data_IF_137748357450
#
_entry.id   IF_137748357450
#
_cell.length_a   1.000
_cell.length_b   1.000
_cell.length_c   1.000
_cell.angle_alpha   90.00
_cell.angle_beta   90.00
_cell.angle_gamma   90.00
#
_symmetry.space_group_name_H-M   'P 1'
#
loop_
_entity.id
_entity.type
_entity.pdbx_description
1 polymer ?
#
# COMPACT_ATOMS: atom_id res chain seq x y z
N UNK A 1 -31.11 12.15 0.06
CA UNK A 1 -29.57 12.00 -0.38
C UNK A 1 -28.40 11.26 0.39
N UNK A 2 -27.61 10.48 0.31
CA UNK A 2 -26.19 9.86 1.33
C UNK A 2 -25.66 10.72 1.04
N UNK A 3 -24.70 10.95 2.20
CA UNK A 3 -23.62 12.22 1.33
C UNK A 3 -22.38 11.23 0.77
N UNK A 4 -21.81 11.96 0.08
CA UNK A 4 -20.60 11.31 -0.55
C UNK A 4 -19.49 10.87 0.20
N UNK A 5 -19.01 9.54 -0.08
CA UNK A 5 -18.38 8.69 1.21
C UNK A 5 -16.99 9.78 1.69
N UNK A 6 -16.76 10.81 0.55
CA UNK A 6 -15.46 11.81 0.85
C UNK A 6 -15.90 12.88 0.97
N UNK A 7 -17.46 13.26 1.55
CA UNK A 7 -17.88 14.51 2.08
C UNK A 7 -18.62 14.27 3.71
N UNK A 8 -18.49 13.30 4.31
CA UNK A 8 -19.15 12.58 5.27
C UNK A 8 -18.27 13.32 6.65
N UNK A 9 -18.73 13.82 7.74
CA UNK A 9 -18.78 14.27 8.97
C UNK A 9 -17.57 13.32 9.86
N UNK A 10 -16.38 13.71 10.01
CA UNK A 10 -15.63 12.59 11.35
C UNK A 10 -16.70 11.77 12.23
N UNK A 11 -17.23 12.54 12.97
CA UNK A 11 -18.11 12.02 13.61
C UNK A 11 -19.25 10.60 13.02
N UNK A 12 -20.00 11.02 11.97
CA UNK A 12 -20.78 9.88 11.47
C UNK A 12 -19.71 8.83 10.91
N UNK A 13 -18.45 9.19 10.19
CA UNK A 13 -17.58 7.84 9.99
C UNK A 13 -17.26 7.21 11.07
N UNK A 14 -17.14 7.61 12.25
CA UNK A 14 -16.64 7.45 13.28
C UNK A 14 -17.77 5.94 13.71
N UNK A 15 -18.87 6.58 13.79
CA UNK A 15 -19.53 5.81 14.29
C UNK A 15 -20.02 4.58 13.42
N UNK A 16 -19.96 4.77 12.41
CA UNK A 16 -20.13 3.71 11.20
C UNK A 16 -18.65 3.09 11.13
N UNK A 17 -17.45 2.92 11.37
CA UNK A 17 -16.29 2.29 11.68
C UNK A 17 -16.74 1.90 13.03
N UNK A 18 -17.04 2.11 14.42
CA UNK A 18 -17.55 1.36 15.13
C UNK A 18 -18.63 -0.04 14.89
N UNK A 19 -19.60 0.42 14.69
CA UNK A 19 -20.46 -0.42 13.83
C UNK A 19 -20.18 -1.81 12.93
N UNK A 20 -19.29 -1.33 12.02
CA UNK A 20 -18.60 -1.82 11.52
C UNK A 20 -17.41 -3.22 11.85
N UNK A 21 -16.57 -2.25 12.66
CA UNK A 21 -15.88 -3.20 13.88
C UNK A 21 -16.53 -4.10 14.77
N UNK A 22 -17.74 -3.68 15.24
CA UNK A 22 -18.56 -4.45 15.75
C UNK A 22 -18.88 -5.79 15.38
N UNK A 23 -19.50 -5.51 14.27
CA UNK A 23 -19.71 -6.42 12.98
C UNK A 23 -19.07 -7.55 12.89
N UNK A 24 -17.66 -6.88 12.21
CA UNK A 24 -16.75 -7.93 11.99
C UNK A 24 -16.10 -8.79 12.69
N UNK A 25 -15.94 -8.25 13.99
CA UNK A 25 -14.94 -9.09 14.97
C UNK A 25 -16.19 -9.96 15.34
N UNK A 26 -17.34 -9.27 15.91
CA UNK A 26 -18.28 -10.62 17.00
C UNK A 26 -19.03 -11.86 16.12
N UNK A 27 -19.46 -11.01 14.42
CA UNK A 27 -19.58 -12.21 13.47
C UNK A 27 -19.37 -12.88 12.66
N UNK A 28 -18.13 -12.58 12.18
CA UNK A 28 -17.27 -13.08 11.03
C UNK A 28 -15.70 -13.28 11.93
N UNK A 29 -14.90 -12.31 12.35
CA UNK A 29 -13.55 -12.86 12.42
C UNK A 29 -13.51 -13.79 13.93
N UNK A 30 -14.07 -13.62 14.94
CA UNK A 30 -14.61 -14.73 16.31
C UNK A 30 -15.08 -16.03 15.33
N UNK A 31 -15.91 -15.92 15.26
CA UNK A 31 -16.79 -17.49 14.59
C UNK A 31 -15.82 -17.80 13.29
N UNK A 32 -14.95 -17.59 12.49
CA UNK A 32 -14.42 -17.95 10.96
C UNK A 32 -13.22 -18.07 11.25
N UNK A 33 -12.18 -17.43 12.31
CA UNK A 33 -11.44 -17.26 12.44
C UNK A 33 -10.48 -17.99 13.10
N UNK A 34 -9.91 -19.26 13.25
CA UNK A 34 -9.33 -19.87 14.42
C UNK A 34 -8.16 -19.36 14.72
N UNK A 35 -7.35 -18.70 14.00
CA UNK A 35 -6.24 -17.80 14.53
C UNK A 35 -7.06 -17.03 15.98
N UNK A 36 -8.18 -15.80 15.23
CA UNK A 36 -8.12 -14.58 16.16
C UNK A 36 -8.69 -15.04 17.44
N UNK A 37 -9.85 -16.21 16.91
CA UNK A 37 -10.71 -16.89 17.92
C UNK A 37 -9.44 -17.63 19.12
N UNK A 38 -8.67 -17.77 18.77
CA UNK A 38 -7.42 -18.53 19.85
C UNK A 38 -6.58 -17.24 20.39
N UNK A 39 -6.39 -16.42 19.51
CA UNK A 39 -5.90 -15.17 20.70
C UNK A 39 -7.03 -14.00 21.28
N UNK A 40 -8.28 -14.16 20.99
CA UNK A 40 -9.30 -13.61 22.27
C UNK A 40 -9.03 -14.28 23.45
N UNK A 41 -9.45 -16.16 23.27
CA UNK A 41 -9.33 -16.80 24.32
C UNK A 41 -8.25 -16.87 25.30
N UNK A 42 -7.32 -16.81 24.47
CA UNK A 42 -5.83 -16.57 25.34
C UNK A 42 -5.56 -15.46 26.36
N UNK A 43 -6.35 -14.20 26.05
CA UNK A 43 -6.41 -12.98 26.61
C UNK A 43 -7.41 -12.52 27.27
N UNK A 44 -8.58 -13.96 27.42
CA UNK A 44 -9.81 -13.74 28.15
C UNK A 44 -10.67 -12.22 27.44
N UNK A 45 -10.53 -12.02 26.07
CA UNK A 45 -11.30 -10.82 25.30
C UNK A 45 -12.61 -11.40 25.16
N UNK A 46 -13.85 -10.74 25.22
CA UNK A 46 -14.84 -11.56 25.06
C UNK A 46 -15.27 -10.12 23.30
N UNK A 47 -15.33 -11.09 22.45
CA UNK A 47 -15.85 -10.18 21.11
C UNK A 47 -16.57 -9.02 21.06
N UNK A 48 -18.10 -9.77 21.98
CA UNK A 48 -19.10 -8.91 21.98
C UNK A 48 -18.86 -7.31 22.75
N UNK A 49 -17.77 -7.32 23.29
CA UNK A 49 -17.14 -6.25 24.35
C UNK A 49 -16.26 -5.27 23.23
N UNK A 50 -15.99 -5.26 22.06
CA UNK A 50 -15.25 -4.52 20.89
C UNK A 50 -16.34 -3.93 20.12
N UNK A 51 -16.87 -2.71 20.53
CA UNK A 51 -17.57 -2.01 20.47
C UNK A 51 -17.37 -0.65 19.32
N UNK A 52 -16.00 0.09 20.36
CA UNK A 52 -15.84 1.66 20.16
C UNK A 52 -14.05 1.17 19.74
N UNK A 53 -13.72 2.13 19.12
CA UNK A 53 -12.41 2.04 18.38
C UNK A 53 -11.65 1.68 19.66
N UNK A 54 -11.37 2.59 20.95
CA UNK A 54 -10.51 2.41 22.13
C UNK A 54 -10.89 0.96 22.67
N UNK A 55 -12.03 0.41 22.47
CA UNK A 55 -11.92 -1.45 22.79
C UNK A 55 -10.64 -2.30 22.27
N UNK A 56 -10.26 -1.86 20.99
CA UNK A 56 -9.16 -2.45 20.13
C UNK A 56 -8.15 -2.30 21.04
N UNK A 57 -7.87 -1.62 22.10
CA UNK A 57 -6.42 -1.31 22.68
C UNK A 57 -5.88 -2.56 23.63
N UNK A 58 -7.14 -3.17 24.01
CA UNK A 58 -6.68 -4.49 24.75
C UNK A 58 -6.57 -5.63 23.67
N UNK A 59 -7.01 -6.11 22.68
CA UNK A 59 -6.41 -6.91 21.59
C UNK A 59 -5.26 -6.62 21.32
N UNK A 60 -4.24 -7.99 21.49
CA UNK A 60 -2.68 -7.99 21.16
C UNK A 60 -2.62 -7.59 19.39
N UNK A 61 -1.66 -7.17 19.35
CA UNK A 61 -1.25 -6.74 17.88
C UNK A 61 -1.09 -7.91 17.14
N UNK A 62 -1.59 -8.60 15.63
CA UNK A 62 -0.46 -8.79 15.22
C UNK A 62 0.22 -8.81 13.67
N UNK A 63 1.46 -9.38 13.17
CA UNK A 63 2.18 -8.90 12.47
C UNK A 63 2.45 -9.96 11.56
N UNK A 64 3.27 -9.89 10.26
CA UNK A 64 3.41 -10.53 9.38
C UNK A 64 4.36 -11.76 9.94
N UNK A 65 5.04 -12.01 10.87
CA UNK A 65 5.29 -13.23 11.60
C UNK A 65 3.96 -14.34 11.99
N UNK A 66 3.35 -13.77 12.20
CA UNK A 66 2.22 -14.63 12.68
C UNK A 66 1.62 -15.60 11.70
N UNK A 67 1.71 -14.88 10.60
CA UNK A 67 1.71 -15.32 9.33
C UNK A 67 2.50 -15.95 8.13
N UNK A 68 3.98 -15.86 8.92
CA UNK A 68 4.72 -16.12 8.22
C UNK A 68 4.83 -18.03 8.11
N UNK A 69 5.05 -18.76 6.68
CA UNK A 69 5.27 -19.68 6.79
C UNK A 69 6.79 -20.18 7.37
N UNK A 70 6.29 -21.25 8.54
CA UNK A 70 7.61 -22.10 9.00
C UNK A 70 8.05 -23.35 8.59
N UNK A 71 8.45 -24.70 8.89
CA UNK A 71 8.55 -25.61 8.11
C UNK A 71 7.82 -26.28 9.38
N UNK A 72 7.54 -25.89 10.04
CA UNK A 72 6.43 -26.74 10.92
C UNK A 72 4.91 -26.47 10.72
N UNK A 73 4.80 -25.51 9.87
CA UNK A 73 3.09 -24.74 9.84
C UNK A 73 3.26 -23.92 8.52
N UNK A 74 3.19 -24.89 7.26
CA UNK A 74 3.14 -23.96 5.87
C UNK A 74 1.83 -23.59 5.46
N UNK A 75 1.01 -24.03 6.51
CA UNK A 75 -0.36 -23.40 6.43
C UNK A 75 -0.41 -21.74 7.18
N UNK A 76 0.58 -21.12 7.66
CA UNK A 76 0.34 -19.96 7.90
C UNK A 76 -0.11 -18.72 7.88
N UNK A 77 0.12 -18.41 6.05
CA UNK A 77 -0.24 -17.95 5.63
C UNK A 77 -1.91 -17.39 5.43
N UNK A 78 -2.82 -18.93 5.48
CA UNK A 78 -3.83 -18.90 5.13
C UNK A 78 -4.89 -18.41 6.78
N UNK A 79 -4.36 -18.54 7.44
CA UNK A 79 -5.00 -17.69 8.72
C UNK A 79 -5.29 -16.66 8.84
N UNK A 80 -5.20 -15.45 7.76
CA UNK A 80 -6.23 -14.56 7.51
C UNK A 80 -7.59 -14.92 6.78
N UNK A 81 -7.55 -15.66 6.30
CA UNK A 81 -8.50 -15.96 5.62
C UNK A 81 -10.33 -16.97 6.14
N UNK A 82 -10.99 -16.39 6.12
CA UNK A 82 -12.34 -16.38 6.89
C UNK A 82 -12.47 -17.92 6.67
N UNK A 83 -13.05 -18.73 7.40
CA UNK A 83 -13.50 -20.05 6.64
C UNK A 83 -14.86 -20.84 7.77
N UNK A 84 -16.10 -20.29 7.07
CA UNK A 84 -17.05 -21.00 8.11
C UNK A 84 -16.92 -22.60 7.89
N UNK A 85 -16.93 -23.34 8.88
CA UNK A 85 -17.11 -24.69 8.89
C UNK A 85 -18.08 -24.90 9.73
N UNK A 86 -18.44 -26.26 9.97
CA UNK A 86 -19.72 -26.60 10.57
C UNK A 86 -19.82 -26.62 12.63
N UNK A 87 -18.31 -26.49 12.96
CA UNK A 87 -18.44 -26.27 13.69
C UNK A 87 -18.27 -24.93 14.37
N UNK A 88 -17.67 -23.79 13.23
CA UNK A 88 -17.63 -22.65 13.87
C UNK A 88 -19.28 -22.34 14.03
N UNK A 89 -19.88 -22.83 12.60
CA UNK A 89 -20.82 -22.34 12.88
C UNK A 89 -22.33 -22.52 13.87
N UNK A 90 -21.93 -23.91 14.45
CA UNK A 90 -22.61 -24.29 15.48
C UNK A 90 -22.60 -23.92 16.82
N UNK A 91 -21.10 -23.84 17.05
CA UNK A 91 -20.89 -23.27 18.26
C UNK A 91 -20.75 -21.65 18.81
N UNK A 92 -19.98 -20.87 17.55
CA UNK A 92 -19.31 -19.25 17.55
C UNK A 92 -20.70 -18.44 16.64
N UNK A 93 -20.74 -18.66 15.79
CA UNK A 93 -21.58 -17.90 14.78
C UNK A 93 -23.15 -17.02 15.61
N UNK A 94 -23.04 -16.22 14.73
CA UNK A 94 -24.35 -15.07 15.44
C UNK A 94 -25.53 -15.83 14.88
N UNK A 95 -26.68 -15.63 16.00
CA UNK A 95 -28.13 -16.02 15.72
C UNK A 95 -28.74 -15.85 14.35
N UNK A 96 -27.91 -14.47 14.11
CA UNK A 96 -29.01 -13.99 12.53
C UNK A 96 -27.96 -14.51 11.35
N UNK A 97 -27.05 -15.18 11.68
CA UNK A 97 -26.14 -16.16 10.70
C UNK A 97 -26.93 -17.60 10.57
N UNK A 98 -26.94 -18.00 11.94
CA UNK A 98 -27.52 -18.83 11.90
C UNK A 98 -29.09 -19.15 11.50
N UNK A 99 -29.61 -17.91 11.86
CA UNK A 99 -31.40 -17.73 11.38
C UNK A 99 -31.21 -18.10 9.47
N UNK A 100 -30.65 -17.64 9.14
CA UNK A 100 -30.28 -17.26 7.78
C UNK A 100 -30.05 -18.35 6.94
N UNK A 101 -28.89 -19.21 7.00
CA UNK A 101 -28.86 -20.65 6.91
C UNK A 101 -29.48 -21.45 7.04
N UNK A 102 -30.26 -21.44 7.90
CA UNK A 102 -31.13 -22.54 8.30
C UNK A 102 -32.81 -22.17 7.58
N UNK A 103 -33.09 -21.10 7.76
CA UNK A 103 -34.08 -20.66 6.33
C UNK A 103 -33.64 -21.06 5.18
N UNK A 104 -32.52 -20.42 4.44
CA UNK A 104 -31.96 -20.90 3.20
C UNK A 104 -32.04 -22.75 2.69
N UNK A 105 -31.62 -23.07 4.36
CA UNK A 105 -31.83 -24.50 4.10
C UNK A 105 -33.12 -24.94 3.98
N UNK A 106 -33.84 -24.86 4.90
CA UNK A 106 -35.68 -25.17 4.76
C UNK A 106 -36.23 -24.49 3.53
N UNK A 107 -36.06 -23.65 3.01
CA UNK A 107 -36.56 -22.89 1.61
C UNK A 107 -36.34 -23.41 0.87
N UNK A 108 -34.71 -24.12 0.41
CA UNK A 108 -33.91 -24.12 -0.80
C UNK A 108 -32.81 -25.38 -0.50
N UNK A 109 -33.22 -26.22 0.59
CA UNK A 109 -32.41 -27.40 0.25
C UNK A 109 -31.28 -26.89 0.97
N UNK A 110 -29.81 -28.21 1.69
CA UNK A 110 -28.70 -28.01 2.13
C UNK A 110 -27.67 -27.33 1.11
N UNK A 111 -27.56 -28.03 -0.18
CA UNK A 111 -26.75 -27.01 -1.19
C UNK A 111 -27.25 -25.47 -1.44
N UNK A 112 -28.06 -25.45 -1.29
CA UNK A 112 -28.31 -23.54 -0.90
C UNK A 112 -27.64 -23.01 -0.24
N UNK A 113 -27.62 -23.73 1.23
CA UNK A 113 -27.11 -23.19 2.18
C UNK A 113 -25.42 -23.02 2.18
N UNK A 114 -24.96 -24.29 1.84
CA UNK A 114 -23.84 -24.47 1.51
C UNK A 114 -23.10 -23.45 0.28
N UNK A 115 -23.83 -23.45 -1.03
CA UNK A 115 -23.52 -22.31 -1.93
C UNK A 115 -23.78 -20.77 -1.31
N UNK A 116 -24.61 -20.25 -0.05
CA UNK A 116 -25.24 -19.35 0.41
C UNK A 116 -23.24 -18.54 1.27
N UNK A 117 -22.86 -19.84 1.75
CA UNK A 117 -22.12 -19.68 2.67
C UNK A 117 -20.53 -19.55 1.79
N UNK A 118 -20.44 -20.09 0.37
CA UNK A 118 -19.52 -20.06 -0.17
C UNK A 118 -19.94 -19.12 -0.96
N UNK A 119 -20.43 -18.25 -1.52
CA UNK A 119 -21.05 -17.29 -2.30
C UNK A 119 -19.87 -16.34 -1.53
N UNK A 120 -20.50 -15.87 -0.02
CA UNK A 120 -20.09 -15.23 0.90
C UNK A 120 -18.80 -14.98 1.24
N UNK A 121 -18.16 -16.25 1.19
CA UNK A 121 -16.39 -16.11 2.24
C UNK A 121 -15.81 -17.22 1.30
N UNK A 122 -15.98 -17.75 0.28
CA UNK A 122 -14.98 -18.34 -0.97
C UNK A 122 -14.47 -17.65 -1.36
N UNK A 123 -12.96 -17.29 -1.53
CA UNK A 123 -12.09 -16.48 -2.04
C UNK A 123 -12.06 -16.86 -3.37
N UNK A 124 -12.26 -16.29 -4.74
CA UNK A 124 -12.43 -16.57 -5.97
C UNK A 124 -10.86 -15.41 -6.28
N UNK A 125 -10.19 -14.44 -5.66
CA UNK A 125 -9.26 -13.93 -6.34
C UNK A 125 -8.35 -14.21 -4.84
N UNK A 126 -7.08 -13.86 -5.22
CA UNK A 126 -5.90 -14.12 -4.25
C UNK A 126 -4.72 -13.21 -4.74
N UNK A 127 -4.06 -12.46 -3.49
CA UNK A 127 -3.26 -11.74 -3.75
C UNK A 127 -2.12 -12.77 -2.85
N UNK A 128 -0.56 -12.57 -3.23
CA UNK A 128 -0.10 -13.31 -2.36
C UNK A 128 1.31 -11.64 -2.00
N UNK A 129 1.80 -11.84 -0.80
CA UNK A 129 2.18 -11.02 -0.02
C UNK A 129 3.78 -11.18 -0.55
N UNK A 130 4.34 -9.99 -0.42
CA UNK A 130 5.69 -9.64 -1.17
C UNK A 130 6.52 -9.91 -0.23
N UNK A 131 6.47 -10.62 0.96
CA UNK A 131 7.23 -10.83 1.86
C UNK A 131 6.51 -12.46 2.72
N UNK A 132 7.30 -12.45 3.88
CA UNK A 132 6.26 -12.91 4.84
C UNK A 132 5.27 -12.15 5.39
N UNK A 133 4.25 -13.19 5.49
CA UNK A 133 3.02 -12.24 5.41
C UNK A 133 1.72 -13.04 5.02
N UNK A 134 0.48 -12.60 5.76
CA UNK A 134 -1.05 -13.33 5.33
C UNK A 134 -1.29 -13.31 3.77
N UNK A 135 -1.92 -14.12 3.47
CA UNK A 135 -2.53 -14.38 2.04
C UNK A 135 -3.57 -13.09 1.95
N UNK A 136 -4.12 -12.42 0.97
CA UNK A 136 -5.10 -11.79 0.95
C UNK A 136 -6.37 -12.38 -0.04
N UNK A 137 -7.60 -12.47 0.85
CA UNK A 137 -8.44 -13.38 -0.43
C UNK A 137 -9.40 -12.02 -0.66
N UNK A 138 -9.99 -12.14 -1.33
CA UNK A 138 -11.06 -11.70 -1.97
C UNK A 138 -12.17 -12.28 -2.78
N UNK A 139 -13.38 -12.49 -2.11
CA UNK A 139 -15.00 -12.88 -2.42
C UNK A 139 -15.30 -12.19 -3.13
N UNK A 140 -16.30 -12.73 -3.99
CA UNK A 140 -16.99 -11.69 -5.33
C UNK A 140 -17.47 -10.16 -5.02
N UNK A 141 -17.84 -10.06 -3.38
CA UNK A 141 -18.38 -9.05 -2.71
C UNK A 141 -16.97 -8.07 -2.20
N UNK A 142 -16.19 -9.26 -1.84
CA UNK A 142 -14.99 -8.33 -1.79
C UNK A 142 -14.40 -7.18 -3.07
N UNK A 143 -13.96 -8.36 -4.32
CA UNK A 143 -14.20 -7.59 -5.48
C UNK A 143 -14.57 -6.43 -5.80
N UNK A 144 -16.10 -6.16 -5.52
CA UNK A 144 -16.56 -5.16 -5.28
C UNK A 144 -16.33 -3.66 -4.61
N UNK A 145 -15.67 -4.54 -3.12
CA UNK A 145 -15.32 -3.23 -2.34
C UNK A 145 -13.82 -2.81 -2.99
N UNK A 146 -12.78 -3.47 -3.45
CA UNK A 146 -11.76 -3.18 -4.26
C UNK A 146 -12.14 -2.28 -5.57
N UNK A 147 -12.68 -2.56 -5.90
CA UNK A 147 -13.57 -1.54 -7.34
C UNK A 147 -13.73 -0.50 -7.01
N UNK A 148 -14.40 -0.26 -6.22
CA UNK A 148 -15.28 0.84 -5.06
C UNK A 148 -13.89 1.84 -4.49
N UNK A 149 -12.95 1.36 -3.79
CA UNK A 149 -11.67 1.83 -3.77
C UNK A 149 -10.47 2.21 -4.16
N UNK A 150 -10.90 1.49 -5.31
CA UNK A 150 -10.42 1.60 -6.52
C UNK A 150 -10.67 3.15 -7.60
N UNK A 151 -12.23 3.53 -7.61
CA UNK A 151 -12.07 3.87 -8.34
C UNK A 151 -12.37 5.42 -7.28
N UNK A 152 -12.86 5.13 -6.17
CA UNK A 152 -12.12 6.56 -4.95
C UNK A 152 -10.70 7.16 -5.15
N UNK A 153 -9.87 6.07 -5.14
CA UNK A 153 -8.52 6.09 -5.54
C UNK A 153 -8.39 7.06 -6.76
N UNK A 154 -8.69 7.25 -8.05
CA UNK A 154 -8.56 7.74 -9.01
C UNK A 154 -9.19 8.98 -9.16
N UNK A 155 -10.65 8.89 -8.40
CA UNK A 155 -11.27 10.30 -8.03
C UNK A 155 -10.89 10.98 -7.00
N UNK A 156 -9.71 10.74 -6.57
CA UNK A 156 -8.98 11.63 -5.28
C UNK A 156 -8.06 12.38 -6.12
N UNK A 157 -7.08 11.44 -7.21
CA UNK A 157 -6.18 12.07 -7.92
C UNK A 157 -6.81 12.85 -9.61
N UNK A 158 -7.93 13.05 -9.31
CA UNK A 158 -8.54 14.00 -10.19
C UNK A 158 -9.10 13.54 -11.48
N UNK A 159 -8.73 11.82 -11.06
CA UNK A 159 -8.99 11.45 -12.58
C UNK A 159 -11.05 10.78 -12.64
N UNK A 160 -11.26 11.51 -13.80
CA UNK A 160 -12.84 11.28 -14.61
C UNK A 160 -13.16 10.20 -15.73
N UNK A 161 -13.95 9.88 -15.73
CA UNK A 161 -14.47 9.21 -17.37
C UNK A 161 -14.22 9.73 -18.47
N UNK A 162 -13.87 10.40 -18.47
CA UNK A 162 -13.30 11.18 -19.96
C UNK A 162 -12.13 10.89 -19.93
N UNK A 163 -10.99 10.41 -19.03
CA UNK A 163 -9.77 10.19 -19.22
C UNK A 163 -9.78 8.56 -19.64
N UNK A 164 -8.03 8.70 -20.00
CA UNK A 164 -7.41 7.18 -20.78
C UNK A 164 -6.38 7.01 -20.32
N UNK A 165 -6.78 5.94 -19.43
CA UNK A 165 -5.45 5.05 -18.61
C UNK A 165 -4.55 4.66 -18.89
N UNK A 166 -3.48 4.69 -19.26
CA UNK A 166 -2.52 3.50 -19.84
C UNK A 166 -1.76 3.10 -17.86
N UNK A 167 -1.62 1.93 -17.99
CA UNK A 167 -1.06 0.67 -16.85
C UNK A 167 0.40 0.70 -16.91
N UNK A 168 1.20 0.92 -16.89
CA UNK A 168 2.74 0.15 -16.95
C UNK A 168 3.26 -0.73 -15.61
N UNK A 169 2.47 -1.09 -14.75
CA UNK A 169 2.07 -1.69 -13.34
C UNK A 169 2.40 -3.09 -14.13
N UNK A 170 3.12 -3.85 -13.45
CA UNK A 170 3.65 -5.33 -13.69
C UNK A 170 2.70 -6.14 -13.76
N UNK A 171 2.09 -7.08 -14.50
CA UNK A 171 0.93 -7.98 -14.50
C UNK A 171 1.63 -8.88 -13.51
N UNK A 172 0.84 -9.12 -12.29
CA UNK A 172 1.77 -10.12 -11.38
C UNK A 172 0.25 -10.14 -9.90
N UNK A 173 0.75 -11.44 -9.50
CA UNK A 173 -0.72 -11.75 -8.21
C UNK A 173 -0.30 -10.76 -6.95
N UNK A 174 -0.14 -9.57 -7.57
CA UNK A 174 0.08 -8.01 -6.25
C UNK A 174 -1.11 -7.29 -6.78
N UNK A 175 -1.12 -6.78 -5.42
CA UNK A 175 -2.26 -5.35 -5.20
C UNK A 175 -1.92 -4.29 -6.39
N UNK A 176 -0.77 -4.02 -6.85
CA UNK A 176 -0.44 -2.45 -7.88
C UNK A 176 -1.88 -2.89 -9.03
N UNK A 177 -1.19 -3.58 -9.44
CA UNK A 177 -2.17 -3.88 -11.14
C UNK A 177 -3.75 -3.93 -10.44
N UNK A 178 -4.12 -4.95 -9.85
CA UNK A 178 -5.15 -5.41 -9.59
C UNK A 178 -6.22 -3.91 -8.63
N UNK A 179 -5.52 -3.31 -8.13
CA UNK A 179 -6.28 -1.61 -7.44
C UNK A 179 -6.45 -0.95 -8.79
N UNK A 180 -5.64 -0.88 -9.62
CA UNK A 180 -5.80 0.02 -10.68
C UNK A 180 -6.51 -0.75 -11.66
N UNK A 181 -6.83 -1.94 -12.39
CA UNK A 181 -7.67 -2.67 -13.04
C UNK A 181 -9.10 -2.68 -12.60
N UNK A 182 -9.52 -3.07 -11.19
CA UNK A 182 -10.45 -2.80 -10.62
C UNK A 182 -10.92 -1.49 -10.12
N UNK A 183 -10.06 -0.63 -9.92
CA UNK A 183 -10.40 0.82 -10.11
C UNK A 183 -10.88 1.64 -11.56
N UNK A 184 -10.04 1.10 -12.67
CA UNK A 184 -10.54 2.01 -13.75
C UNK A 184 -12.17 1.16 -14.11
N UNK A 185 -12.08 0.02 -13.88
CA UNK A 185 -13.87 -0.27 -13.91
C UNK A 185 -14.93 -0.09 -13.42
N UNK A 186 -14.24 0.08 -11.57
CA UNK A 186 -15.39 0.85 -11.17
C UNK A 186 -15.80 2.09 -11.17
N UNK A 187 -14.47 2.96 -12.04
CA UNK A 187 -14.66 4.68 -12.36
C UNK A 187 -15.69 4.33 -13.39
N UNK A 188 -15.86 3.06 -14.58
CA UNK A 188 -16.24 3.77 -15.96
C UNK A 188 -15.21 4.30 -16.67
N UNK A 189 -13.83 3.95 -16.50
CA UNK A 189 -13.17 4.65 -17.07
C UNK A 189 -12.34 3.32 -18.03
N UNK A 190 -12.20 4.06 -19.17
CA UNK A 190 -11.31 3.67 -20.63
C UNK A 190 -9.92 3.20 -20.26
N UNK A 191 -9.37 2.08 -19.86
CA UNK A 191 -8.12 1.83 -19.45
C UNK A 191 -7.20 0.39 -20.42
N UNK A 192 -6.45 0.82 -20.61
CA UNK A 192 -4.62 0.00 -21.42
C UNK A 192 -3.92 -1.05 -19.97
N UNK A 193 -3.34 -1.81 -20.21
CA UNK A 193 -2.87 -2.43 -19.22
C UNK A 193 -1.81 -3.00 -20.01
N UNK A 194 -0.32 -2.61 -20.03
CA UNK A 194 0.56 -3.02 -20.95
C UNK A 194 1.80 -3.15 -20.35
N UNK A 195 1.83 -3.98 -18.75
CA UNK A 195 3.37 -4.41 -18.33
C UNK A 195 4.11 -3.53 -17.96
N UNK A 196 4.98 -4.00 -17.31
CA UNK A 196 6.25 -3.52 -16.51
C UNK A 196 7.16 -3.22 -17.67
N UNK A 197 7.25 -4.11 -19.57
CA UNK A 197 7.91 -3.54 -20.15
C UNK A 197 8.36 -5.25 -20.94
N UNK A 198 7.50 -6.11 -20.18
CA UNK A 198 7.80 -7.58 -20.71
C UNK A 198 7.26 -8.15 -21.90
N UNK A 199 6.13 -7.46 -21.27
CA UNK A 199 4.50 -7.63 -22.44
C UNK A 199 4.79 -6.95 -23.38
N UNK A 200 4.58 -5.78 -23.22
CA UNK A 200 4.84 -4.55 -24.32
C UNK A 200 5.91 -3.82 -23.95
N UNK A 201 7.25 -3.79 -24.96
CA UNK A 201 8.39 -2.93 -24.64
C UNK A 201 8.12 -1.49 -25.06
N UNK A 202 8.94 -0.34 -24.13
CA UNK A 202 8.55 0.61 -23.70
C UNK A 202 8.47 1.92 -25.01
N UNK A 203 8.59 1.38 -26.19
CA UNK A 203 8.44 1.92 -27.32
C UNK A 203 7.23 1.87 -27.89
N UNK A 204 6.66 0.33 -27.93
CA UNK A 204 5.09 0.05 -28.53
C UNK A 204 4.52 0.98 -27.34
N UNK A 205 4.84 0.70 -26.31
CA UNK A 205 4.11 1.54 -25.05
C UNK A 205 3.95 2.93 -25.34
N UNK A 206 5.24 3.97 -25.61
CA UNK A 206 4.81 4.88 -26.15
C UNK A 206 4.04 4.85 -27.40
N UNK A 207 4.13 4.26 -28.19
CA UNK A 207 2.90 4.49 -29.72
C UNK A 207 1.77 4.21 -28.83
N UNK A 208 1.12 3.50 -28.49
CA UNK A 208 -0.12 3.19 -27.39
C UNK A 208 -0.27 4.48 -26.79
N UNK A 209 0.17 4.65 -26.01
CA UNK A 209 -0.22 6.31 -25.10
C UNK A 209 -0.49 7.11 -25.96
N UNK A 210 0.27 7.75 -27.10
CA UNK A 210 0.26 8.55 -28.35
C UNK A 210 -1.05 8.12 -29.13
N UNK A 211 -1.37 6.89 -30.00
CA UNK A 211 -2.72 6.85 -30.41
C UNK A 211 -4.06 6.57 -29.25
N UNK A 212 -3.83 6.57 -28.26
CA UNK A 212 -4.95 6.40 -27.11
C UNK A 212 -5.17 7.86 -27.20
N UNK A 213 -4.35 8.55 -27.13
CA UNK A 213 -4.39 9.96 -26.01
C UNK A 213 -4.47 10.18 -24.78
N UNK A 214 -3.57 9.05 -24.32
CA UNK A 214 -3.68 8.97 -22.58
C UNK A 214 -3.54 9.87 -21.82
N UNK A 215 -4.29 9.87 -20.60
CA UNK A 215 -4.28 11.20 -20.12
C UNK A 215 -3.43 10.55 -18.24
N UNK A 216 -3.78 9.29 -18.21
CA UNK A 216 -3.45 8.93 -17.09
C UNK A 216 -2.09 7.86 -16.98
N UNK A 217 -1.47 8.22 -16.79
CA UNK A 217 -0.03 6.90 -16.86
C UNK A 217 -0.09 6.21 -15.20
N UNK A 218 -0.08 5.15 -14.61
CA UNK A 218 -0.22 4.33 -13.61
C UNK A 218 1.30 3.92 -13.92
N UNK A 219 2.21 3.69 -12.78
CA UNK A 219 3.34 3.29 -13.01
C UNK A 219 4.17 2.93 -12.00
N UNK A 220 5.00 1.94 -11.97
CA UNK A 220 6.44 2.13 -10.98
C UNK A 220 7.18 3.00 -11.14
N UNK A 221 7.94 3.48 -10.17
CA UNK A 221 9.13 4.95 -10.12
C UNK A 221 9.92 4.57 -10.76
N UNK A 222 10.50 3.49 -11.15
CA UNK A 222 11.89 3.50 -11.68
C UNK A 222 11.55 3.54 -13.59
N UNK A 223 10.59 2.56 -13.45
CA UNK A 223 10.00 2.45 -14.83
C UNK A 223 9.46 3.61 -15.66
N UNK A 224 9.20 4.61 -14.68
CA UNK A 224 8.39 5.92 -15.34
C UNK A 224 9.60 6.79 -15.24
N UNK A 225 10.51 7.07 -14.46
CA UNK A 225 11.52 7.90 -14.84
C UNK A 225 12.67 7.68 -15.94
N UNK A 226 12.42 5.92 -16.16
CA UNK A 226 13.21 5.69 -17.55
C UNK A 226 12.15 6.31 -18.45
N UNK A 227 11.17 5.29 -18.83
CA UNK A 227 10.33 5.58 -19.91
C UNK A 227 10.16 7.30 -19.82
N UNK A 228 9.34 8.37 -19.13
CA UNK A 228 9.58 9.61 -19.57
C UNK A 228 11.06 9.85 -20.41
N UNK A 229 12.25 9.36 -19.83
CA UNK A 229 13.37 9.69 -20.79
C UNK A 229 13.46 9.48 -21.83
N UNK A 230 12.93 8.39 -22.11
CA UNK A 230 13.07 7.75 -23.68
C UNK A 230 12.15 7.55 -24.31
N UNK A 231 11.08 7.76 -23.99
CA UNK A 231 9.35 7.91 -24.98
C UNK A 231 10.29 9.34 -25.76
N UNK A 232 8.95 9.45 -26.99
CA UNK A 232 9.34 10.82 -27.84
C UNK A 232 7.86 11.63 -26.83
N UNK A 233 8.08 13.21 -26.95
CA UNK A 233 7.07 13.49 -26.63
C UNK A 233 5.57 13.29 -26.60
N UNK A 234 5.09 13.03 -28.05
CA UNK A 234 4.45 12.60 -28.82
C UNK A 234 2.97 11.81 -27.61
N UNK A 235 3.99 10.37 -27.21
CA UNK A 235 3.32 9.73 -26.02
C UNK A 235 2.64 10.51 -24.85
N UNK A 236 3.26 11.55 -24.35
CA UNK A 236 2.49 12.39 -23.42
C UNK A 236 2.04 13.77 -23.52
N UNK A 237 1.85 13.81 -25.14
CA UNK A 237 1.01 15.36 -25.16
C UNK A 237 -0.39 15.48 -24.40
N UNK A 238 -1.06 14.59 -24.21
CA UNK A 238 -2.59 14.66 -23.56
C UNK A 238 -2.52 14.44 -22.09
N UNK A 239 -0.84 13.84 -21.20
CA UNK A 239 -0.82 13.25 -20.13
C UNK A 239 -1.01 14.57 -18.77
N UNK A 240 -2.58 13.92 -18.19
CA UNK A 240 -2.58 14.88 -17.25
C UNK A 240 -2.32 14.76 -15.69
N UNK A 241 -2.40 12.82 -15.67
CA UNK A 241 -2.08 12.45 -14.31
C UNK A 241 -0.79 11.64 -14.05
N UNK A 242 0.33 11.31 -13.70
CA UNK A 242 1.16 10.70 -13.47
C UNK A 242 1.00 9.85 -12.30
N UNK A 243 0.16 9.06 -12.20
CA UNK A 243 0.42 8.52 -10.70
C UNK A 243 1.30 7.03 -10.46
N UNK A 244 1.68 7.06 -9.58
CA UNK A 244 3.31 6.58 -8.97
C UNK A 244 2.92 5.51 -7.74
N UNK A 245 3.07 3.90 -8.00
CA UNK A 245 2.68 3.25 -6.61
C UNK A 245 3.68 3.72 -5.74
N UNK A 246 3.83 3.67 -4.62
CA UNK A 246 4.60 3.91 -3.71
C UNK A 246 3.96 2.59 -2.42
N UNK A 247 5.16 2.74 -1.91
CA UNK A 247 5.11 1.70 -0.04
C UNK A 247 5.16 2.74 1.10
N UNK A 248 6.16 4.34 0.80
CA UNK A 248 6.51 5.06 1.31
C UNK A 248 8.05 5.93 0.41
N UNK A 249 8.79 6.72 1.08
CA UNK A 249 9.95 7.14 0.70
C UNK A 249 9.83 8.09 -0.65
N UNK A 250 8.67 8.79 -0.80
CA UNK A 250 8.35 9.24 -1.90
C UNK A 250 8.84 11.14 -1.56
N UNK A 251 8.73 11.17 -0.22
CA UNK A 251 9.50 12.46 -0.57
C UNK A 251 10.91 13.26 -1.05
N UNK A 252 10.59 13.61 -2.24
CA UNK A 252 11.44 14.66 -3.19
C UNK A 252 11.28 13.60 -4.39
N UNK A 253 10.18 12.86 -4.75
CA UNK A 253 10.09 12.29 -5.28
C UNK A 253 9.19 13.30 -6.49
N UNK A 254 8.26 13.73 -6.21
CA UNK A 254 7.39 15.20 -6.72
C UNK A 254 8.20 15.80 -7.55
N UNK A 255 9.22 16.72 -7.21
CA UNK A 255 9.97 17.35 -8.03
C UNK A 255 10.73 17.17 -8.70
N UNK A 256 11.40 15.59 -8.73
CA UNK A 256 11.79 14.88 -9.89
C UNK A 256 10.72 14.80 -11.14
N UNK A 257 9.88 14.01 -10.96
CA UNK A 257 8.80 13.73 -11.27
C UNK A 257 8.25 14.65 -12.39
N UNK A 258 7.84 15.89 -11.85
CA UNK A 258 7.25 17.22 -12.21
C UNK A 258 8.25 17.44 -13.06
N UNK A 259 9.80 17.71 -12.61
CA UNK A 259 10.81 18.05 -13.79
C UNK A 259 11.00 17.20 -14.80
N UNK A 260 10.90 15.77 -14.60
CA UNK A 260 10.46 14.82 -15.68
C UNK A 260 9.97 14.97 -16.84
N UNK A 261 8.59 15.13 -16.31
CA UNK A 261 7.26 15.72 -16.95
C UNK A 261 7.34 16.53 -18.15
N UNK A 262 7.67 17.54 -16.90
CA UNK A 262 8.05 18.70 -17.95
C UNK A 262 9.10 19.05 -19.22
N UNK A 263 10.19 17.85 -19.19
CA UNK A 263 11.35 17.54 -20.09
C UNK A 263 10.53 16.36 -21.16
N UNK A 264 9.50 16.02 -20.66
CA UNK A 264 9.19 15.09 -21.17
C UNK A 264 8.01 15.93 -22.60
N UNK A 265 7.33 16.92 -22.26
CA UNK A 265 6.66 17.86 -23.22
C UNK A 265 5.26 17.79 -22.37
N UNK A 266 4.94 17.34 -20.94
CA UNK A 266 3.69 17.48 -20.45
C UNK A 266 3.82 18.04 -19.20
N UNK A 267 4.02 19.76 -19.07
CA UNK A 267 4.43 20.10 -18.32
C UNK A 267 3.14 20.64 -17.57
N UNK A 268 2.16 20.43 -17.36
CA UNK A 268 0.98 20.42 -16.59
C UNK A 268 0.61 19.49 -16.18
N UNK A 269 0.97 18.05 -16.58
CA UNK A 269 0.84 17.08 -15.77
C UNK A 269 0.97 17.25 -14.27
N UNK A 270 0.28 16.55 -13.60
CA UNK A 270 0.09 16.50 -12.04
C UNK A 270 1.01 14.85 -11.78
N UNK A 271 1.33 14.84 -10.61
CA UNK A 271 2.18 13.77 -9.72
C UNK A 271 1.20 13.83 -8.35
N UNK A 272 0.49 12.34 -8.86
CA UNK A 272 -0.27 11.31 -7.49
C UNK A 272 0.49 9.92 -7.19
N UNK A 273 0.05 9.76 -6.12
CA UNK A 273 0.87 8.77 -5.12
C UNK A 273 0.18 7.63 -5.02
N UNK A 274 0.16 6.48 -4.79
CA UNK A 274 -0.98 4.93 -4.21
C UNK A 274 -0.05 4.99 -3.23
N UNK A 275 -0.43 4.56 -1.66
CA UNK A 275 0.05 4.03 -0.98
C UNK A 275 -0.51 2.75 -0.78
N UNK A 276 0.37 1.67 -1.06
CA UNK A 276 -0.04 0.25 -1.30
C UNK A 276 0.68 -0.35 -0.14
N UNK A 277 -0.38 -1.13 0.63
CA UNK A 277 0.21 -2.01 1.67
C UNK A 277 -0.90 -3.53 1.35
N UNK A 278 -0.06 -4.34 0.81
CA UNK A 278 -0.62 -5.72 0.32
C UNK A 278 -2.06 -6.18 1.26
N UNK A 279 -1.37 -5.99 2.42
CA UNK A 279 -2.07 -7.29 3.64
C UNK A 279 -3.45 -6.14 3.91
N UNK A 280 -3.43 -4.86 3.41
CA UNK A 280 -4.42 -4.04 3.57
C UNK A 280 -5.63 -3.90 2.31
N UNK A 281 -5.27 -4.61 0.99
CA UNK A 281 -6.39 -5.45 0.17
C UNK A 281 -6.49 -3.95 -0.44
N UNK A 282 -5.92 -2.95 -0.20
CA UNK A 282 -6.88 -1.39 -0.98
C UNK A 282 -5.14 -0.74 -1.42
N UNK A 283 -5.38 0.48 -1.65
CA UNK A 283 -4.23 1.09 -1.82
C UNK A 283 -4.85 2.64 -1.33
N UNK A 284 -4.42 3.53 -0.80
CA UNK A 284 -4.90 4.83 -0.57
C UNK A 284 -3.77 5.97 -1.71
N UNK A 285 -5.09 6.84 -2.00
CA UNK A 285 -4.51 7.85 -2.98
C UNK A 285 -4.17 9.13 -2.24
N UNK A 286 -3.01 10.28 -2.79
CA UNK A 286 -2.59 11.32 -2.03
C UNK A 286 -3.41 12.11 -3.37
N UNK A 287 -3.89 13.62 -3.34
CA UNK A 287 -4.73 14.24 -4.04
C UNK A 287 -3.80 14.88 -4.91
N UNK A 288 -3.29 15.21 -6.29
CA UNK A 288 -2.46 15.91 -6.93
C UNK A 288 -2.35 17.65 -6.30
N UNK A 289 -1.14 17.45 -6.06
CA UNK A 289 -0.66 19.00 -5.73
C UNK A 289 -0.70 20.03 -7.16
N UNK A 290 -1.42 21.21 -6.97
CA UNK A 290 -1.26 21.91 -7.55
C UNK A 290 0.05 22.51 -8.72
N UNK A 291 0.01 22.73 -9.51
CA UNK A 291 1.44 23.31 -10.33
C UNK A 291 1.96 24.02 -9.78
N UNK A 292 3.47 23.86 -9.68
CA UNK A 292 4.15 24.87 -8.75
C UNK A 292 4.10 24.47 -7.14
N UNK A 293 3.53 23.90 -6.91
CA UNK A 293 3.72 23.30 -5.09
C UNK A 293 3.53 22.18 -5.19
N UNK A 294 4.41 21.56 -5.68
CA UNK A 294 5.33 19.72 -5.85
C UNK A 294 5.29 19.31 -3.83
N UNK A 295 6.02 20.33 -3.21
CA UNK A 295 6.16 19.95 -1.85
C UNK A 295 4.55 19.52 -1.11
N UNK A 296 3.53 20.55 -1.59
CA UNK A 296 2.36 20.20 -1.10
C UNK A 296 1.74 18.82 -1.07
N UNK A 297 2.40 17.68 -0.50
CA UNK A 297 1.67 16.19 -0.51
C UNK A 297 0.81 16.68 1.02
N UNK A 298 -0.76 16.25 0.60
CA UNK A 298 -1.44 16.64 1.46
C UNK A 298 -2.16 15.32 2.71
N UNK A 299 -1.40 14.03 2.13
CA UNK A 299 -1.34 12.84 2.98
C UNK A 299 -2.54 11.46 1.69
N UNK A 300 -2.55 10.85 2.43
CA UNK A 300 -3.35 9.87 1.68
C UNK A 300 -4.56 9.05 2.30
N UNK A 301 -6.12 9.62 1.18
CA UNK A 301 -7.03 9.39 1.84
C UNK A 301 -7.60 7.76 2.51
N UNK A 302 -8.63 7.72 3.04
CA UNK A 302 -9.03 6.27 3.73
C UNK A 302 -10.70 6.55 3.17
N UNK A 303 -10.51 4.48 3.51
CA UNK A 303 -11.80 4.41 3.07
C UNK A 303 -12.21 4.15 4.42
N UNK A 304 -13.24 4.99 5.05
CA UNK A 304 -13.80 4.57 6.96
C UNK A 304 -14.75 3.64 6.81
N UNK A 305 -15.24 3.38 5.66
CA UNK A 305 -16.16 1.91 5.25
C UNK A 305 -15.60 0.55 4.90
N UNK A 306 -14.21 1.25 4.90
CA UNK A 306 -13.57 -0.54 4.68
C UNK A 306 -12.06 -1.19 5.29
N UNK A 307 -12.11 -0.43 6.25
CA UNK A 307 -10.76 -0.08 6.76
C UNK A 307 -10.53 0.90 8.20
N UNK A 308 -10.14 0.72 9.61
CA UNK A 308 -9.51 1.46 10.32
C UNK A 308 -8.02 1.45 10.22
N UNK A 309 -7.41 2.74 10.09
CA UNK A 309 -6.22 2.47 10.69
C UNK A 309 -6.30 3.61 12.13
N UNK A 310 -4.67 3.09 12.70
CA UNK A 310 -4.66 3.58 13.79
C UNK A 310 -3.38 3.43 14.09
N UNK A 311 -2.68 4.77 14.73
CA UNK A 311 -1.18 4.99 14.61
C UNK A 311 -0.88 4.69 16.50
N UNK A 312 0.51 3.67 16.54
CA UNK A 312 0.33 2.91 17.84
C UNK A 312 1.94 3.04 18.05
N UNK A 313 2.36 3.73 19.53
CA UNK A 313 3.64 3.42 19.95
C UNK A 313 4.37 2.40 20.08
N UNK A 314 5.64 2.44 20.37
CA UNK A 314 6.62 0.89 20.46
C UNK A 314 5.70 -0.14 21.69
N UNK A 315 5.11 0.68 22.06
CA UNK A 315 4.25 -0.24 22.96
C UNK A 315 3.42 -1.13 23.17
N UNK A 316 2.47 -0.70 21.35
CA UNK A 316 1.19 -0.96 20.93
C UNK A 316 0.22 -0.29 21.07
N UNK A 317 0.40 1.27 22.04
CA UNK A 317 -0.36 1.64 22.38
C UNK A 317 -1.12 2.72 21.43
N UNK A 318 -2.69 2.99 21.28
CA UNK A 318 -2.96 3.77 20.13
C UNK A 318 -2.42 5.60 20.57
N UNK A 319 -1.90 6.22 19.78
CA UNK A 319 -1.48 7.52 19.95
C UNK A 319 -2.45 9.15 19.01
N UNK A 320 -2.23 10.38 19.50
CA UNK A 320 -2.81 10.78 19.14
C UNK A 320 -2.92 11.23 18.01
N UNK A 321 -3.57 12.31 17.40
CA UNK A 321 -3.73 12.74 15.90
C UNK A 321 -2.66 13.04 15.72
N UNK A 322 -1.71 13.25 14.89
CA UNK A 322 -0.45 14.01 14.11
C UNK A 322 0.58 13.24 15.30
N UNK A 323 0.38 12.53 16.01
CA UNK A 323 1.27 12.13 16.66
C UNK A 323 2.43 10.40 15.30
N UNK A 324 3.26 10.57 15.77
CA UNK A 324 4.48 9.74 15.50
C UNK A 324 3.97 8.03 15.80
N UNK A 325 3.80 7.10 14.55
CA UNK A 325 4.19 5.91 15.18
C UNK A 325 3.33 4.85 13.63
N UNK A 326 4.29 3.49 14.44
CA UNK A 326 3.67 2.76 13.65
C UNK A 326 1.94 2.28 13.19
N UNK A 327 1.76 2.24 11.54
CA UNK A 327 0.56 2.04 11.27
C UNK A 327 0.18 0.60 11.35
N UNK A 328 -1.18 0.42 11.92
CA UNK A 328 -2.23 -0.60 12.44
C UNK A 328 -3.26 -0.39 11.73
N UNK A 329 -3.14 -1.79 10.92
CA UNK A 329 -4.74 -1.87 9.91
C UNK A 329 -5.60 -2.93 10.63
N UNK A 330 -6.54 -2.46 10.52
CA UNK A 330 -8.17 -3.12 10.67
C UNK A 330 -8.77 -3.27 9.95
N UNK A 331 -9.06 -4.55 9.33
CA UNK A 331 -10.53 -4.73 8.24
C UNK A 331 -11.84 -4.66 8.52
N UNK A 332 -12.40 -3.64 7.83
CA UNK A 332 -13.88 -3.84 8.22
C UNK A 332 -14.68 -4.43 7.12
N UNK A 333 -15.63 -4.37 7.57
CA UNK A 333 -16.42 -5.36 6.52
C UNK A 333 -16.36 -6.57 4.77
N UNK A 334 -15.26 -6.86 5.51
CA UNK A 334 -14.19 -7.72 4.68
C UNK A 334 -14.85 -9.41 4.86
N UNK A 335 -15.22 -10.44 3.76
CA UNK A 335 -15.50 -11.96 3.98
C UNK A 335 -13.68 -12.85 3.15
N UNK A 336 -12.99 -12.57 2.74
CA UNK A 336 -12.41 -13.73 2.26
C UNK A 336 -11.09 -13.80 2.73
N UNK A 337 -10.74 -12.35 3.52
CA UNK A 337 -9.67 -12.68 4.28
C UNK A 337 -10.23 -11.25 5.30
N UNK A 338 -9.63 -11.62 6.41
CA UNK A 338 -9.73 -10.43 7.18
C UNK A 338 -8.57 -10.33 8.56
N UNK A 339 -7.89 -8.86 8.64
CA UNK A 339 -7.03 -8.49 10.05
C UNK A 339 -7.70 -7.76 10.77
N UNK A 340 -6.85 -8.18 12.09
CA UNK A 340 -7.67 -6.89 13.21
C UNK A 340 -6.40 -6.46 14.07
N UNK A 341 -6.17 -5.19 14.10
CA UNK A 341 -4.61 -4.61 14.61
C UNK A 341 -3.90 -5.24 14.15
N UNK A 342 -3.26 -5.50 12.86
CA UNK A 342 -2.26 -6.00 11.96
C UNK A 342 -1.07 -4.76 12.15
N UNK A 343 0.16 -5.45 12.63
CA UNK A 343 1.26 -4.17 12.42
C UNK A 343 1.59 -4.37 10.59
N UNK A 344 1.66 -3.10 9.92
CA UNK A 344 1.75 -2.31 8.80
C UNK A 344 3.49 -3.03 8.03
N UNK A 345 4.45 -2.34 9.31
CA UNK A 345 5.83 -2.00 9.50
C UNK A 345 5.65 -0.94 8.29
N UNK A 346 4.70 0.40 8.44
CA UNK A 346 4.77 1.14 7.65
C UNK A 346 4.19 2.38 9.27
N UNK A 347 5.65 3.21 8.95
CA UNK A 347 5.74 4.10 10.24
C UNK A 347 5.37 5.53 9.51
N UNK A 348 3.95 5.92 10.01
CA UNK A 348 3.88 7.31 10.03
C UNK A 348 4.05 8.39 10.41
N UNK A 349 5.53 8.98 10.28
CA UNK A 349 6.25 10.52 11.08
C UNK A 349 5.18 11.44 11.39
N UNK A 350 4.18 11.81 10.55
CA UNK A 350 3.10 12.90 11.34
C UNK A 350 2.04 12.56 11.67
N UNK A 351 1.91 10.75 11.58
CA UNK A 351 0.25 10.32 12.08
C UNK A 351 -0.77 10.34 10.75
N UNK A 352 -2.08 10.51 11.64
CA UNK A 352 -3.03 10.52 10.42
C UNK A 352 -3.77 11.90 11.54
N UNK A 353 -4.55 12.37 9.91
CA UNK A 353 -5.75 13.68 10.39
C UNK A 353 -7.27 12.97 10.07
N UNK A 354 -8.20 13.66 10.80
CA UNK A 354 -9.39 14.04 10.44
C UNK A 354 -9.88 15.15 9.86
N UNK A 355 -8.69 16.21 10.15
CA UNK A 355 -9.01 17.71 9.19
C UNK A 355 -9.68 17.28 7.68
N UNK A 356 -10.44 18.25 7.54
CA UNK A 356 -10.56 18.59 6.39
C UNK A 356 -9.39 18.72 4.87
N UNK A 357 -8.97 18.02 3.90
CA UNK A 357 -7.96 18.16 3.17
C UNK A 357 -7.86 19.43 2.59
N UNK A 358 -6.52 20.47 3.03
CA UNK A 358 -6.41 21.70 2.26
C UNK A 358 -6.72 21.28 0.76
N UNK A 359 -6.30 20.42 -0.19
CA UNK A 359 -6.19 20.25 -1.44
C UNK A 359 -7.44 19.88 -1.95
N UNK A 360 -7.82 19.33 -1.48
CA UNK A 360 -9.15 18.70 -2.25
C UNK A 360 -10.41 19.12 -1.37
N UNK A 361 -10.36 19.72 -0.38
CA UNK A 361 -11.31 19.53 0.41
C UNK A 361 -12.47 18.39 0.85
N UNK A 362 -11.91 17.32 0.68
CA UNK A 362 -12.10 15.64 1.33
C UNK A 362 -12.05 15.98 2.83
N UNK A 363 -12.95 15.06 2.99
CA UNK A 363 -13.58 15.41 5.14
C UNK A 363 -12.85 13.50 5.56
N UNK A 364 -12.33 12.84 4.94
CA UNK A 364 -12.13 11.38 4.98
C UNK A 364 -10.54 11.35 5.73
N UNK A 365 -10.20 11.01 7.00
CA UNK A 365 -9.31 10.75 7.18
C UNK A 365 -7.87 10.22 6.53
N UNK A 366 -6.57 10.94 6.89
CA UNK A 366 -5.47 10.74 5.63
C UNK A 366 -4.62 10.22 6.94
N UNK A 367 -3.50 9.46 6.15
CA UNK A 367 -2.53 9.31 6.58
C UNK A 367 -1.40 10.44 6.14
N UNK A 368 -1.16 11.54 7.27
CA UNK A 368 -0.11 12.23 6.39
C UNK A 368 1.19 11.69 6.08
N UNK A 369 1.84 12.69 4.65
CA UNK A 369 3.17 12.21 4.31
C UNK A 369 4.28 12.49 5.37
N UNK A 370 4.99 11.73 5.14
CA UNK A 370 6.60 11.42 5.47
C UNK A 370 6.11 10.41 6.05
N UNK A 371 6.46 9.18 5.01
CA UNK A 371 6.49 7.94 5.87
C UNK A 371 7.42 7.39 5.56
N UNK A 372 7.93 6.52 6.76
CA UNK A 372 9.34 5.59 6.97
C UNK A 372 8.74 3.93 7.08
N UNK A 373 9.60 2.78 7.30
CA UNK A 373 9.42 1.78 7.65
C UNK A 373 10.23 1.59 8.79
N UNK A 374 9.27 0.48 9.99
CA UNK A 374 9.95 -0.27 11.04
C UNK A 374 11.52 -0.82 10.35
N UNK A 375 11.65 -1.39 9.33
CA UNK A 375 13.12 -2.12 8.82
C UNK A 375 13.78 -1.22 8.27
N UNK A 376 13.14 0.02 8.11
CA UNK A 376 14.52 0.79 7.19
C UNK A 376 14.89 1.95 8.42
N UNK A 377 15.45 1.74 9.62
CA UNK A 377 16.56 1.96 10.41
C UNK A 377 17.27 1.30 11.02
N UNK A 378 18.45 1.70 10.34
CA UNK A 378 19.70 1.24 10.60
C UNK A 378 20.95 1.97 11.66
N UNK A 379 21.17 0.92 12.36
CA UNK A 379 22.06 1.54 13.22
C UNK A 379 23.81 1.52 13.06
N UNK A 380 24.88 2.62 12.39
CA UNK A 380 25.69 2.92 11.50
C UNK A 380 26.70 3.32 12.78
N UNK A 381 27.87 2.84 12.02
CA UNK A 381 28.80 3.97 12.82
C UNK A 381 29.11 5.21 12.47
N UNK A 382 28.75 6.16 13.09
CA UNK A 382 28.89 7.44 12.43
C UNK A 382 30.71 7.41 12.63
N UNK A 383 31.12 9.21 12.13
CA UNK A 383 32.01 9.93 12.47
C UNK A 383 32.27 10.10 14.48
N UNK A 384 31.25 10.24 14.75
CA UNK A 384 31.42 10.36 16.98
C UNK A 384 30.66 9.60 17.67
N UNK A 385 30.41 8.30 16.96
CA UNK A 385 30.33 6.79 17.89
C UNK A 385 28.79 6.32 16.96
N UNK A 386 28.46 5.70 17.69
CA UNK A 386 26.97 5.01 16.71
C UNK A 386 26.01 5.76 16.16
N UNK A 387 25.04 5.85 14.98
CA UNK A 387 24.49 6.53 14.34
C UNK A 387 23.01 5.54 14.11
N UNK A 388 21.81 5.95 14.64
CA UNK A 388 20.68 5.61 14.00
C UNK A 388 20.03 6.97 13.02
N UNK A 389 20.29 5.83 12.25
CA UNK A 389 19.18 6.26 10.85
C UNK A 389 18.50 5.94 10.13
N UNK A 390 17.12 7.19 10.14
CA UNK A 390 16.25 6.15 9.26
C UNK A 390 16.04 6.40 7.76
N UNK A 391 16.11 5.26 6.79
CA UNK A 391 16.32 5.73 5.06
C UNK A 391 15.07 6.93 5.07
N UNK A 392 14.03 6.99 5.23
CA UNK A 392 13.20 8.37 5.02
C UNK A 392 13.62 9.71 4.97
N UNK A 393 14.79 9.56 5.37
CA UNK A 393 15.86 10.96 5.60
C UNK A 393 16.94 10.64 4.59
N UNK A 394 17.27 9.75 4.22
CA UNK A 394 18.65 9.37 3.24
C UNK A 394 17.49 9.10 1.66
N UNK A 395 16.85 8.94 1.47
CA UNK A 395 15.70 8.66 0.33
C UNK A 395 15.76 10.09 -0.75
N UNK A 396 15.06 10.76 0.10
CA UNK A 396 14.99 12.57 -0.21
C UNK A 396 15.87 13.03 -1.38
N UNK A 397 17.68 12.78 -0.54
CA UNK A 397 18.84 12.98 -1.20
C UNK A 397 19.20 12.31 -2.42
N UNK A 398 18.61 11.04 -2.50
CA UNK A 398 18.49 10.40 -3.97
C UNK A 398 17.78 10.39 -4.72
N UNK A 399 16.56 11.17 -4.49
CA UNK A 399 15.25 11.23 -5.36
C UNK A 399 16.03 13.06 -5.75
N UNK A 400 16.49 13.62 -5.20
CA UNK A 400 17.03 15.40 -5.42
C UNK A 400 18.44 15.21 -6.42
N UNK A 401 19.21 13.80 -6.35
CA UNK A 401 20.28 13.83 -6.85
C UNK A 401 20.35 13.88 -8.62
N UNK A 402 20.95 15.30 -9.15
CA UNK A 402 21.50 15.03 -10.77
C UNK A 402 22.13 14.25 -11.32
N UNK A 403 22.03 13.84 -12.45
CA UNK A 403 22.92 13.29 -12.81
C UNK A 403 23.11 11.17 -12.31
N UNK A 404 21.67 11.03 -11.55
CA UNK A 404 21.63 10.15 -11.50
C UNK A 404 20.36 9.61 -11.96
N UNK A 405 20.67 8.29 -12.94
CA UNK A 405 19.61 7.75 -13.95
C UNK A 405 18.99 7.09 -12.48
N UNK A 406 19.55 5.94 -11.95
CA UNK A 406 19.10 4.93 -11.39
C UNK A 406 19.46 5.07 -9.83
N UNK A 407 18.79 4.57 -8.59
CA UNK A 407 19.09 4.31 -7.64
C UNK A 407 18.48 3.23 -7.03
N UNK A 408 19.73 2.43 -5.95
CA UNK A 408 18.96 1.80 -5.06
C UNK A 408 20.33 1.82 -3.30
N UNK A 409 18.77 1.28 -2.61
CA UNK A 409 19.81 1.59 -1.25
C UNK A 409 19.67 -0.05 -0.70
N UNK A 410 20.84 -0.74 -0.44
CA UNK A 410 20.66 -1.77 0.46
C UNK A 410 21.12 -1.35 2.20
N UNK A 411 20.79 -2.42 2.60
CA UNK A 411 20.97 -1.86 4.18
C UNK A 411 21.50 -3.64 4.72
N UNK A 412 22.23 -3.58 5.06
CA UNK A 412 22.75 -5.03 5.44
C UNK A 412 23.24 -4.88 7.24
N UNK A 413 22.17 -5.79 7.79
CA UNK A 413 22.59 -5.80 9.06
C UNK A 413 23.51 -6.51 9.47
N UNK A 414 24.06 -5.70 10.55
CA UNK A 414 25.33 -6.30 10.97
C UNK A 414 26.22 -6.20 10.63
N UNK A 415 26.52 -5.88 9.10
CA UNK A 415 27.39 -5.99 7.97
C UNK A 415 28.51 -5.28 8.12
N UNK A 416 28.35 -4.25 9.14
CA UNK A 416 29.22 -3.02 9.50
C UNK A 416 30.71 -3.31 10.49
N UNK A 417 31.45 -2.25 10.55
CA UNK A 417 32.46 -2.68 11.76
C UNK A 417 31.60 -2.23 12.91
N UNK A 418 32.35 -3.11 13.38
CA UNK A 418 31.78 -3.77 15.15
C UNK A 418 30.29 -4.18 15.19
N UNK A 419 29.98 -5.13 14.25
CA UNK A 419 28.62 -5.68 14.54
C UNK A 419 27.58 -4.20 13.71
N UNK A 420 27.71 -3.22 13.14
CA UNK A 420 26.84 -2.24 13.10
C UNK A 420 26.58 -2.61 11.45
N UNK A 421 25.09 -2.22 11.46
CA UNK A 421 24.91 -2.12 9.95
C UNK A 421 25.20 -1.58 9.01
N UNK A 422 25.42 -2.12 7.85
CA UNK A 422 26.16 -1.11 6.32
C UNK A 422 24.91 -0.52 5.33
N UNK A 423 25.09 0.60 5.10
CA UNK A 423 24.21 1.27 4.62
C UNK A 423 24.97 1.39 2.64
N UNK A 424 24.28 1.19 1.57
CA UNK A 424 25.10 1.42 0.61
C UNK A 424 23.76 1.89 -0.62
N UNK A 425 24.26 3.00 -1.34
CA UNK A 425 23.53 3.91 -1.95
C UNK A 425 24.22 3.10 -3.60
N UNK A 426 23.94 2.56 -4.41
CA UNK A 426 23.58 2.00 -5.78
C UNK A 426 23.07 3.33 -6.60
N UNK A 427 24.00 3.94 -7.36
CA UNK A 427 23.99 5.00 -8.35
C UNK A 427 24.51 4.51 -9.99
N UNK A 428 23.05 4.31 -10.35
CA UNK A 428 23.01 3.72 -11.73
C UNK A 428 23.10 5.25 -13.01
N UNK A 429 24.80 5.05 -13.89
CA UNK A 429 24.48 6.23 -15.16
C UNK A 429 25.45 7.61 -14.02
N UNK A 430 25.18 7.66 -12.81
CA UNK A 430 26.20 8.67 -12.17
C UNK A 430 27.42 8.68 -12.63
N UNK A 431 27.93 9.74 -13.07
CA UNK A 431 30.02 10.16 -13.57
C UNK A 431 29.89 10.17 -12.00
N UNK A 432 31.48 10.41 -11.91
CA UNK A 432 32.72 10.39 -10.44
C UNK A 432 32.28 11.67 -9.74
N UNK A 433 31.80 12.96 -10.73
CA UNK A 433 31.58 13.74 -9.92
C UNK A 433 30.15 13.59 -9.34
N UNK A 434 28.82 13.10 -9.87
CA UNK A 434 27.81 12.94 -9.16
C UNK A 434 27.54 11.84 -8.29
N UNK A 435 28.58 10.93 -8.32
CA UNK A 435 29.14 10.28 -6.84
C UNK A 435 29.74 10.94 -5.96
N UNK A 436 30.57 11.79 -5.95
CA UNK A 436 31.51 12.64 -4.98
C UNK A 436 30.04 13.23 -4.71
N UNK A 437 29.51 14.17 -5.29
CA UNK A 437 27.93 15.11 -5.09
C UNK A 437 27.36 14.15 -4.06
N UNK A 438 26.93 13.62 -4.55
CA UNK A 438 25.69 12.14 -3.37
C UNK A 438 26.50 11.84 -2.39
N UNK A 439 27.56 11.33 -2.12
CA UNK A 439 28.10 10.66 -1.27
C UNK A 439 28.59 11.97 -0.25
N UNK A 440 28.90 13.29 -0.44
CA UNK A 440 29.15 14.59 0.28
C UNK A 440 27.79 14.38 1.27
N UNK A 441 26.65 14.71 0.15
CA UNK A 441 25.14 14.85 1.01
C UNK A 441 24.76 13.52 2.06
N UNK A 442 25.49 12.70 1.75
CA UNK A 442 24.86 11.08 2.44
C UNK A 442 26.04 11.12 3.27
N UNK A 443 27.29 11.26 3.58
CA UNK A 443 28.18 11.19 4.46
C UNK A 443 27.64 10.92 6.04
N UNK A 444 26.69 12.24 6.09
CA UNK A 444 26.47 12.47 7.15
C UNK A 444 25.55 11.21 8.13
N UNK A 445 24.85 10.15 7.34
CA UNK A 445 24.06 8.88 7.77
C UNK A 445 24.74 8.33 7.57
N UNK A 446 26.03 8.04 7.41
CA UNK A 446 26.96 7.15 7.28
C UNK A 446 26.83 5.79 6.09
N UNK A 447 25.93 6.65 4.80
CA UNK A 447 25.72 5.67 3.48
C UNK A 447 27.31 5.86 2.63
N UNK A 448 27.32 4.51 2.33
CA UNK A 448 28.36 4.75 1.11
C UNK A 448 27.87 4.48 -0.07
N UNK A 449 28.11 5.53 -0.88
CA UNK A 449 27.71 5.77 -2.53
C UNK A 449 28.63 4.80 -3.72
N UNK A 450 28.20 4.04 -4.32
CA UNK A 450 28.91 3.16 -5.75
C UNK A 450 28.14 3.27 -7.40
N UNK A 451 28.89 3.94 -7.99
CA UNK A 451 28.16 3.63 -9.14
C UNK A 451 28.37 2.04 -9.91
N UNK A 452 27.40 2.03 -10.42
CA UNK A 452 26.71 0.89 -10.88
C UNK A 452 26.58 0.79 -12.44
N UNK A 453 26.53 -0.05 -13.28
CA UNK A 453 26.21 0.47 -14.77
C UNK A 453 24.51 0.38 -14.39
N UNK A 454 23.83 1.36 -15.39
CA UNK A 454 22.21 1.58 -15.13
C UNK A 454 21.42 0.36 -15.39
N UNK A 455 21.43 -0.91 -16.29
CA UNK A 455 21.33 -2.22 -16.99
C UNK A 455 21.87 -3.13 -16.01
N UNK A 456 22.79 -3.26 -15.23
CA UNK A 456 22.75 -4.14 -14.04
C UNK A 456 21.99 -4.07 -12.62
N UNK A 457 21.83 -2.29 -13.10
CA UNK A 457 21.36 -1.78 -11.61
C UNK A 457 19.65 -1.94 -11.67
N UNK A 458 19.23 -1.80 -12.79
CA UNK A 458 17.65 -2.36 -13.63
C UNK A 458 17.70 -3.61 -13.61
N UNK A 459 18.26 -4.79 -13.91
CA UNK A 459 18.14 -5.95 -13.78
C UNK A 459 17.88 -6.53 -12.01
N UNK A 460 18.85 -5.73 -10.79
CA UNK A 460 18.77 -6.14 -9.79
C UNK A 460 17.63 -5.20 -8.95
N UNK A 461 16.66 -4.28 -9.42
CA UNK A 461 15.70 -3.96 -8.82
C UNK A 461 14.48 -4.85 -9.47
N UNK A 462 14.59 -5.09 -10.49
CA UNK A 462 13.41 -5.53 -11.09
C UNK A 462 13.15 -4.49 -12.00
N UNK A 463 13.65 -3.23 -12.85
CA UNK A 463 12.76 -2.37 -13.20
C UNK A 463 12.91 -3.15 -14.94
N UNK A 464 11.52 -3.11 -15.70
CA UNK A 464 11.36 -3.94 -16.46
C UNK A 464 10.68 -4.93 -16.87
N UNK A 465 10.31 -5.36 -15.57
CA UNK A 465 10.13 -7.09 -15.61
C UNK A 465 8.70 -6.89 -14.53
N UNK A 466 7.44 -7.90 -14.58
CA UNK A 466 6.64 -8.14 -14.18
C UNK A 466 6.82 -8.64 -12.70
N UNK A 467 7.73 -7.89 -12.00
CA UNK A 467 8.22 -8.43 -10.42
C UNK A 467 8.11 -6.72 -10.05
N UNK A 468 7.68 -6.59 -8.66
CA UNK A 468 7.48 -5.02 -7.84
C UNK A 468 9.26 -4.42 -7.89
N UNK A 469 9.46 -3.11 -8.08
CA UNK A 469 10.89 -2.81 -8.42
C UNK A 469 11.31 -2.92 -6.67
N UNK A 470 12.59 -2.83 -6.43
CA UNK A 470 13.40 -2.56 -4.83
C UNK A 470 13.85 -1.70 -4.89
N UNK A 471 13.27 -0.55 -4.56
CA UNK A 471 14.59 0.19 -4.41
C UNK A 471 15.53 0.32 -2.80
N UNK A 472 14.31 -0.35 -2.01
CA UNK A 472 15.15 -0.41 -0.79
C UNK A 472 15.01 -2.21 -0.79
N UNK A 473 16.18 -2.73 0.03
CA UNK A 473 16.69 -4.08 0.39
C UNK A 473 17.39 -3.69 1.56
N UNK A 474 16.63 -4.63 2.59
CA UNK A 474 17.08 -4.87 3.99
C UNK A 474 17.58 -5.95 4.08
N UNK A 475 19.10 -6.58 4.89
CA UNK A 475 19.01 -8.09 4.28
C UNK A 475 20.00 -8.42 6.16
N UNK A 476 19.81 -9.49 6.54
CA UNK A 476 20.65 -9.90 7.62
C UNK A 476 22.03 -10.25 6.75
N UNK A 477 23.08 -10.05 7.75
CA UNK A 477 24.63 -10.07 7.29
C UNK A 477 24.61 -11.97 7.51
N UNK A 478 25.42 -12.26 6.08
CA UNK A 478 25.72 -13.86 5.97
C UNK A 478 26.41 -14.14 7.21
#
# INVERSE_FOLDING_TARGET
>A
MARPWDRTPPRDYLRLQEALLHEQVARYLYPFSPFYRKLFDDHDIKPQRIRRLRDLDQVPLSSAEDFAAVPEDSSRPFRALLRPDERGLKRWAHRDVLRRVAREKLVRGDESAERLLAEEFKPVHLHLPAGPGPLAGYTMRDLSALSQAGARSLAVMGVTRQDVLVSTLPFGPHLPFWHVHYGAQGAGLGAVHLGAGEAVRPHEAAVWMARLGATVLASQAAYADGFLRGAPPAAFARLRVLVLWAIGGMRGARERFTARLRAAGAPDAGVATLLGIPEARVAWADCPAPPGQAEAAHGYHTYPDLELLQVVDGDGRSVGEGEAGELVYTSLDWRGSALLRYRTGVVARRGITTEACPGCGRTVPRVLPDLSRVDWRARVSGPRGPLEVDLADVLPELWGARGVALWQVEVTQGGGLAGADAIVARLGGASPGDVAQVQARLAPYGVRCRAVPVRELGQRMGVGTERPERRVVVRAAR
#
